data_IF_118107404940
#
_entry.id   IF_118107404940
#
_cell.length_a   1.000
_cell.length_b   1.000
_cell.length_c   1.000
_cell.angle_alpha   90.00
_cell.angle_beta   90.00
_cell.angle_gamma   90.00
#
_symmetry.space_group_name_H-M   'P 1'
#
loop_
_entity.id
_entity.type
_entity.pdbx_description
1 polymer ?
#
# COMPACT_ATOMS: atom_id res chain seq x y z
N UNK A 1 -4.78 50.42 11.60
CA UNK A 1 -4.25 49.77 10.29
C UNK A 1 -5.11 48.17 10.31
N UNK A 2 -5.75 47.84 9.77
CA UNK A 2 -6.28 46.41 9.81
C UNK A 2 -6.14 46.04 8.29
N UNK A 3 -5.81 44.58 8.09
CA UNK A 3 -5.76 43.68 6.73
C UNK A 3 -4.53 43.21 6.48
N UNK A 4 -4.18 42.06 5.92
CA UNK A 4 -5.08 40.96 5.56
C UNK A 4 -4.60 39.81 6.03
N UNK A 5 -5.48 39.08 6.91
CA UNK A 5 -5.44 37.52 7.53
C UNK A 5 -6.26 36.60 7.11
N UNK A 6 -7.81 37.76 6.04
CA UNK A 6 -8.68 37.34 6.38
C UNK A 6 -9.04 35.96 4.23
N UNK A 7 -8.24 36.55 3.35
CA UNK A 7 -8.21 36.15 2.49
C UNK A 7 -7.60 34.74 1.89
N UNK A 8 -7.02 34.05 2.90
CA UNK A 8 -6.15 32.65 2.60
C UNK A 8 -7.05 31.64 2.72
N UNK A 9 -8.05 32.09 4.05
CA UNK A 9 -8.88 30.77 4.28
C UNK A 9 -10.20 31.29 3.31
N UNK A 10 -10.77 31.85 2.82
CA UNK A 10 -11.86 32.16 1.61
C UNK A 10 -11.52 31.01 0.09
N UNK A 11 -10.04 31.58 0.07
CA UNK A 11 -9.76 31.02 -1.23
C UNK A 11 -9.57 28.92 -0.90
N UNK A 12 -9.46 28.21 -0.19
CA UNK A 12 -9.54 27.27 0.28
C UNK A 12 -11.02 26.80 0.48
N UNK A 13 -11.87 27.28 1.19
CA UNK A 13 -13.01 26.89 0.75
C UNK A 13 -13.60 26.97 -0.76
N UNK A 14 -13.48 27.57 -1.04
CA UNK A 14 -14.01 27.76 -2.88
C UNK A 14 -13.37 26.37 -3.69
N UNK A 15 -12.23 26.30 -3.22
CA UNK A 15 -11.25 25.33 -4.32
C UNK A 15 -12.03 23.66 -3.46
N UNK A 16 -12.24 23.39 -2.31
CA UNK A 16 -12.88 22.62 -1.94
C UNK A 16 -14.49 22.06 -2.26
N UNK A 17 -14.76 23.21 -2.57
CA UNK A 17 -16.39 23.31 -3.25
C UNK A 17 -16.20 21.95 -4.80
N UNK A 18 -15.54 22.86 -5.65
CA UNK A 18 -15.60 22.36 -7.06
C UNK A 18 -15.02 20.99 -7.53
N UNK A 19 -14.23 19.99 -6.36
CA UNK A 19 -13.86 18.55 -6.49
C UNK A 19 -15.16 17.69 -6.02
N UNK A 20 -16.50 18.09 -5.89
CA UNK A 20 -17.83 17.03 -5.48
C UNK A 20 -18.62 17.34 -6.19
N UNK A 21 -18.79 17.94 -7.57
CA UNK A 21 -18.86 17.98 -8.19
C UNK A 21 -18.93 17.39 -9.91
N UNK A 22 -17.37 17.00 -9.71
CA UNK A 22 -16.78 15.89 -11.19
C UNK A 22 -16.69 14.40 -10.72
N UNK A 23 -17.46 13.66 -9.29
CA UNK A 23 -17.92 12.57 -9.16
C UNK A 23 -19.05 12.05 -9.84
N UNK A 24 -20.14 12.87 -9.96
CA UNK A 24 -21.80 12.49 -9.51
C UNK A 24 -21.75 12.21 -11.45
N UNK A 25 -20.97 13.08 -12.06
CA UNK A 25 -21.66 13.04 -13.65
C UNK A 25 -21.13 11.69 -14.40
N UNK A 26 -20.25 10.75 -13.46
CA UNK A 26 -19.66 9.68 -14.63
C UNK A 26 -20.58 8.12 -14.72
N UNK A 27 -21.19 8.22 -13.44
CA UNK A 27 -22.50 6.83 -13.27
C UNK A 27 -23.31 6.76 -13.85
N UNK A 28 -23.57 7.97 -14.24
CA UNK A 28 -25.33 7.90 -14.84
C UNK A 28 -25.14 7.59 -16.75
N UNK A 29 -23.93 7.76 -17.05
CA UNK A 29 -24.40 7.64 -18.75
C UNK A 29 -23.92 6.09 -19.51
N UNK A 30 -24.23 5.15 -18.53
CA UNK A 30 -23.57 3.88 -18.66
C UNK A 30 -25.47 2.87 -19.41
N UNK A 31 -26.56 3.48 -19.14
CA UNK A 31 -27.93 2.38 -19.14
C UNK A 31 -28.61 3.41 -20.57
N UNK A 32 -27.85 4.14 -21.46
CA UNK A 32 -28.92 4.80 -22.28
C UNK A 32 -28.32 4.39 -23.74
N UNK A 33 -28.39 3.10 -23.92
CA UNK A 33 -28.38 3.19 -25.58
C UNK A 33 -28.43 1.94 -26.15
N UNK A 34 -29.74 1.71 -26.32
CA UNK A 34 -30.39 0.33 -26.85
C UNK A 34 -32.41 -0.31 -26.78
N UNK A 35 -33.03 0.29 -27.47
CA UNK A 35 -33.85 -0.32 -27.78
C UNK A 35 -34.49 -0.45 -29.19
N UNK A 36 -35.56 -1.28 -30.05
CA UNK A 36 -36.90 -2.05 -29.15
C UNK A 36 -36.98 -3.26 -29.82
N UNK A 37 -38.08 -4.08 -29.15
CA UNK A 37 -38.98 -4.94 -29.41
C UNK A 37 -40.24 -5.09 -28.18
N UNK A 38 -41.09 -4.14 -28.29
CA UNK A 38 -42.34 -5.12 -27.98
C UNK A 38 -43.08 -6.61 -28.38
N UNK A 39 -43.33 -7.07 -27.33
CA UNK A 39 -44.44 -8.02 -28.23
C UNK A 39 -44.71 -7.96 -25.90
N UNK A 40 -45.99 -7.85 -26.64
CA UNK A 40 -47.45 -7.48 -25.65
C UNK A 40 -46.93 -9.33 -24.62
N UNK A 41 -47.12 -9.30 -23.13
CA UNK A 41 -47.27 -10.34 -22.56
C UNK A 41 -48.70 -11.43 -22.64
N UNK A 42 -49.59 -11.90 -22.66
CA UNK A 42 -50.41 -12.59 -22.45
C UNK A 42 -50.86 -12.61 -21.32
N UNK A 43 -52.10 -12.38 -20.68
CA UNK A 43 -52.53 -12.59 -19.50
C UNK A 43 -53.05 -13.87 -18.72
N UNK A 44 -52.79 -14.27 -17.66
CA UNK A 44 -52.95 -15.48 -17.06
C UNK A 44 -52.79 -15.85 -16.24
N UNK A 45 -53.84 -15.79 -15.22
CA UNK A 45 -54.20 -16.21 -13.76
C UNK A 45 -53.46 -15.76 -12.62
N UNK A 46 -53.88 -15.41 -11.63
CA UNK A 46 -53.71 -15.74 -9.93
C UNK A 46 -53.37 -17.29 -9.99
N UNK A 47 -53.13 -17.50 -9.10
CA UNK A 47 -53.29 -17.70 -7.09
C UNK A 47 -52.50 -17.43 -6.56
N UNK A 48 -53.00 -16.62 -5.38
CA UNK A 48 -52.57 -17.76 -3.98
C UNK A 48 -51.58 -16.26 -3.11
N UNK A 49 -51.99 -15.61 -1.72
CA UNK A 49 -51.02 -15.19 -0.63
C UNK A 49 -49.65 -16.08 -0.62
N UNK A 50 -48.66 -15.96 -1.31
CA UNK A 50 -47.76 -17.06 -0.92
C UNK A 50 -47.19 -15.81 -0.20
N UNK A 51 -46.54 -16.32 1.70
CA UNK A 51 -45.94 -16.06 2.71
C UNK A 51 -44.48 -15.34 1.48
N UNK A 52 -44.60 -14.28 2.32
CA UNK A 52 -43.11 -13.71 2.22
C UNK A 52 -42.23 -13.81 3.18
N UNK A 53 -41.84 -15.28 3.69
CA UNK A 53 -40.81 -15.34 4.75
C UNK A 53 -39.66 -15.56 4.19
N UNK A 54 -38.59 -14.91 4.72
CA UNK A 54 -37.10 -15.24 4.48
C UNK A 54 -36.62 -15.29 3.38
N UNK A 55 -35.74 -13.64 3.01
CA UNK A 55 -35.08 -13.96 2.10
C UNK A 55 -33.64 -13.53 2.34
N UNK A 56 -33.80 -12.87 3.98
CA UNK A 56 -32.67 -12.38 4.59
C UNK A 56 -31.49 -13.26 4.91
N UNK A 57 -32.09 -14.48 5.12
CA UNK A 57 -30.76 -15.56 5.40
C UNK A 57 -29.47 -16.05 4.20
N UNK A 58 -30.25 -16.31 3.00
CA UNK A 58 -29.57 -16.45 1.74
C UNK A 58 -28.55 -15.51 1.60
N UNK A 59 -28.78 -14.37 1.45
CA UNK A 59 -27.66 -12.84 1.10
C UNK A 59 -27.11 -12.77 2.35
N UNK A 60 -27.21 -13.50 3.52
CA UNK A 60 -26.17 -13.16 4.45
C UNK A 60 -25.41 -14.21 4.30
N UNK A 61 -25.68 -15.55 4.00
CA UNK A 61 -24.93 -16.73 3.81
C UNK A 61 -24.02 -16.39 2.38
N UNK A 62 -24.09 -15.56 1.54
CA UNK A 62 -23.54 -15.42 0.27
C UNK A 62 -22.31 -14.19 0.36
N UNK A 63 -22.95 -13.26 1.65
CA UNK A 63 -21.95 -11.95 1.95
C UNK A 63 -20.62 -12.61 2.29
N UNK A 64 -21.15 -13.95 3.48
CA UNK A 64 -20.21 -14.41 4.67
C UNK A 64 -19.22 -15.27 3.68
N UNK A 65 -19.45 -16.25 3.24
CA UNK A 65 -18.78 -16.40 1.80
C UNK A 65 -17.95 -16.04 1.24
N UNK A 66 -18.35 -14.74 0.18
CA UNK A 66 -17.27 -13.92 -0.08
C UNK A 66 -16.13 -12.79 1.02
N UNK A 67 -16.73 -12.98 1.82
CA UNK A 67 -15.66 -12.37 3.10
C UNK A 67 -14.74 -12.99 3.29
N UNK A 68 -14.84 -14.47 3.43
CA UNK A 68 -14.37 -15.66 3.97
C UNK A 68 -13.03 -15.56 2.43
N UNK A 69 -13.45 -15.75 1.32
CA UNK A 69 -12.44 -16.07 0.22
C UNK A 69 -12.03 -14.85 -0.02
N UNK A 70 -11.93 -13.47 0.24
CA UNK A 70 -11.25 -12.65 0.06
C UNK A 70 -10.31 -12.22 1.40
N UNK A 71 -10.76 -12.84 2.56
CA UNK A 71 -9.91 -13.54 3.63
C UNK A 71 -8.45 -14.33 3.85
N UNK A 72 -8.94 -15.05 2.94
CA UNK A 72 -8.27 -16.43 2.52
C UNK A 72 -7.17 -15.51 1.65
N UNK A 73 -7.89 -14.94 0.47
CA UNK A 73 -6.89 -14.27 -0.67
C UNK A 73 -5.81 -13.56 -0.22
N UNK A 74 -6.05 -12.64 0.60
CA UNK A 74 -5.21 -11.71 1.61
C UNK A 74 -4.31 -12.57 2.39
N UNK A 75 -4.80 -13.87 3.28
CA UNK A 75 -3.45 -14.50 3.91
C UNK A 75 -2.79 -15.11 3.14
N UNK A 76 -3.37 -15.56 1.89
CA UNK A 76 -2.10 -16.81 1.01
C UNK A 76 -0.85 -14.93 0.62
N UNK A 77 -2.09 -13.86 -0.23
CA UNK A 77 -0.60 -12.76 -0.61
C UNK A 77 0.10 -12.14 0.59
N UNK A 78 -0.57 -11.35 1.93
CA UNK A 78 0.62 -11.84 3.09
C UNK A 78 1.95 -12.69 3.32
N UNK A 79 1.23 -14.17 3.35
CA UNK A 79 2.21 -15.33 3.48
C UNK A 79 3.49 -15.21 2.02
N UNK A 80 2.93 -14.85 0.82
CA UNK A 80 3.50 -15.28 -0.31
C UNK A 80 5.04 -13.91 0.20
N UNK A 81 4.12 -12.92 0.46
CA UNK A 81 4.89 -11.68 1.18
C UNK A 81 5.71 -11.89 1.93
N UNK A 82 5.56 -12.47 3.21
CA UNK A 82 6.93 -12.78 4.17
C UNK A 82 7.69 -13.68 3.52
N UNK A 83 7.51 -14.36 2.57
CA UNK A 83 8.54 -15.69 1.94
C UNK A 83 9.47 -14.65 1.39
N UNK A 84 8.99 -13.54 0.15
CA UNK A 84 9.78 -12.65 -0.16
C UNK A 84 10.68 -11.77 0.69
N UNK A 85 9.96 -11.19 1.51
CA UNK A 85 11.15 -10.23 2.72
C UNK A 85 11.69 -11.36 3.34
N UNK A 86 11.99 -12.32 3.95
CA UNK A 86 12.65 -13.23 4.25
C UNK A 86 13.81 -13.99 3.42
N UNK A 87 13.88 -13.84 1.94
CA UNK A 87 14.49 -14.42 1.09
C UNK A 87 15.38 -12.72 0.91
N UNK A 88 14.85 -11.47 0.49
CA UNK A 88 15.70 -10.42 0.39
C UNK A 88 16.16 -9.80 1.15
N UNK A 89 15.76 -10.50 2.73
CA UNK A 89 16.89 -10.12 4.08
C UNK A 89 18.18 -11.22 4.36
N UNK A 90 17.86 -12.31 3.35
CA UNK A 90 19.16 -12.99 3.66
C UNK A 90 20.37 -12.62 2.18
N UNK A 91 19.80 -12.20 0.96
CA UNK A 91 20.81 -11.19 0.00
C UNK A 91 21.07 -9.93 0.52
N UNK A 92 20.28 -9.16 1.51
CA UNK A 92 20.77 -7.46 1.78
C UNK A 92 22.46 -8.09 2.43
N UNK A 93 23.55 -6.70 1.96
CA UNK A 93 25.18 -7.34 2.06
C UNK A 93 25.47 -6.52 3.69
N UNK A 94 25.61 -7.30 3.93
CA UNK A 94 26.47 -7.01 5.43
C UNK A 94 28.05 -5.91 5.19
N UNK A 95 28.62 -5.53 6.42
CA UNK A 95 29.26 -4.44 6.30
C UNK A 95 30.94 -5.58 6.28
N UNK A 96 30.71 -7.30 6.91
CA UNK A 96 31.66 -8.28 6.09
C UNK A 96 31.62 -8.47 4.83
N UNK A 97 30.12 -8.46 4.02
CA UNK A 97 30.35 -8.24 2.93
C UNK A 97 31.76 -7.19 2.08
N UNK A 98 31.10 -5.70 2.60
CA UNK A 98 32.02 -4.82 1.96
C UNK A 98 33.33 -5.01 2.57
N UNK A 99 33.67 -5.47 3.33
CA UNK A 99 35.50 -5.64 3.65
C UNK A 99 36.23 -6.33 2.59
N UNK A 100 35.45 -7.31 2.05
CA UNK A 100 35.75 -8.82 1.28
C UNK A 100 36.04 -7.68 -0.49
N UNK A 101 35.75 -6.51 -0.77
CA UNK A 101 35.82 -5.85 -2.00
C UNK A 101 37.38 -5.74 -2.30
N UNK A 102 37.85 -5.87 -3.22
CA UNK A 102 38.94 -5.25 -3.58
C UNK A 102 38.69 -3.67 -4.26
N UNK A 103 40.06 -2.99 -4.18
CA UNK A 103 39.80 -1.52 -4.13
C UNK A 103 39.17 -1.02 -5.84
N UNK A 104 39.43 -1.97 -7.00
CA UNK A 104 38.66 -1.71 -8.22
C UNK A 104 36.91 -1.69 -7.75
N UNK A 105 36.73 -2.39 -7.26
CA UNK A 105 35.22 -2.94 -6.75
C UNK A 105 34.62 -1.88 -5.87
N UNK A 106 35.40 -1.26 -4.98
CA UNK A 106 34.85 -0.27 -4.03
C UNK A 106 34.32 1.15 -4.71
N UNK A 107 35.84 1.13 -5.48
CA UNK A 107 35.35 2.41 -6.51
C UNK A 107 34.93 2.70 -7.69
N UNK A 108 34.13 1.26 -8.01
CA UNK A 108 32.80 1.56 -9.38
C UNK A 108 31.64 1.55 -8.47
N UNK A 109 30.90 0.59 -8.99
CA UNK A 109 29.80 0.19 -8.53
C UNK A 109 30.06 -1.15 -8.25
N UNK A 110 30.07 -1.55 -6.62
CA UNK A 110 30.28 -2.69 -6.36
C UNK A 110 29.19 -3.24 -6.31
N UNK A 111 28.90 -4.55 -7.22
CA UNK A 111 27.86 -5.83 -7.02
C UNK A 111 26.42 -5.69 -5.93
N UNK A 112 27.56 -5.66 -4.75
CA UNK A 112 26.79 -6.16 -3.45
C UNK A 112 25.52 -5.27 -2.99
N UNK A 113 25.80 -3.85 -4.17
CA UNK A 113 24.94 -2.59 -4.03
C UNK A 113 23.89 -2.32 -4.71
N UNK A 114 24.46 -2.60 -6.05
CA UNK A 114 23.66 -3.21 -6.97
C UNK A 114 22.22 -3.88 -6.84
N UNK A 115 23.14 -5.09 -6.62
CA UNK A 115 21.98 -6.43 -6.30
C UNK A 115 20.80 -6.04 -5.08
N UNK A 116 21.93 -5.59 -3.74
CA UNK A 116 20.31 -4.91 -3.08
C UNK A 116 19.78 -4.13 -3.33
N UNK A 117 20.30 -3.25 -4.02
CA UNK A 117 19.49 -2.45 -4.76
C UNK A 117 17.90 -2.83 -5.53
N UNK A 118 17.94 -3.88 -6.69
CA UNK A 118 17.24 -4.49 -6.75
C UNK A 118 16.54 -5.31 -6.35
N UNK A 119 17.15 -5.88 -4.94
CA UNK A 119 15.97 -6.68 -4.31
C UNK A 119 15.10 -6.25 -3.32
N UNK A 120 15.67 -4.64 -3.10
CA UNK A 120 14.89 -3.53 -2.68
C UNK A 120 14.08 -3.08 -3.38
N UNK A 121 13.57 -3.04 -4.66
CA UNK A 121 13.00 -2.89 -5.76
C UNK A 121 11.95 -3.69 -5.85
N UNK A 122 12.02 -5.01 -5.61
CA UNK A 122 10.57 -5.79 -5.85
C UNK A 122 10.13 -5.58 -4.42
N UNK A 123 10.53 -5.37 -3.43
CA UNK A 123 9.60 -5.18 -2.16
C UNK A 123 9.34 -4.15 -2.83
N UNK A 124 9.51 -2.67 -3.09
CA UNK A 124 8.80 -1.17 -3.41
C UNK A 124 7.26 -1.86 -4.62
N UNK A 125 8.00 -1.99 -5.58
CA UNK A 125 6.68 -2.14 -6.31
C UNK A 125 6.01 -3.54 -5.79
N UNK A 126 5.61 -4.49 -5.32
CA UNK A 126 4.64 -5.13 -4.36
C UNK A 126 3.59 -4.32 -3.53
N UNK A 127 4.88 -3.57 -2.75
CA UNK A 127 3.90 -2.56 -2.23
C UNK A 127 3.05 -1.45 -2.74
N UNK A 128 3.45 -0.83 -4.12
CA UNK A 128 2.79 -0.31 -5.21
C UNK A 128 1.56 -0.95 -5.42
N UNK A 129 1.89 -2.36 -5.85
CA UNK A 129 1.05 -3.22 -6.52
C UNK A 129 -0.20 -3.76 -5.20
N UNK A 130 -0.01 -3.77 -4.44
CA UNK A 130 -0.97 -4.11 -3.09
C UNK A 130 -0.69 -3.40 -1.82
N UNK A 131 -1.21 -2.07 -1.68
CA UNK A 131 -1.36 -1.35 -0.18
C UNK A 131 -1.78 -2.23 0.61
N UNK A 132 -2.54 -3.33 0.83
CA UNK A 132 -2.49 -3.82 1.88
C UNK A 132 -1.25 -5.00 2.49
N UNK A 133 -0.17 -4.87 2.34
CA UNK A 133 1.15 -5.38 2.44
C UNK A 133 1.96 -4.31 3.14
N UNK A 134 1.35 -3.57 3.32
CA UNK A 134 2.25 -2.01 3.62
C UNK A 134 3.08 -2.08 4.82
N UNK A 135 1.54 -2.64 6.03
CA UNK A 135 2.02 -2.66 7.38
C UNK A 135 3.24 -3.81 7.72
N UNK A 136 3.57 -4.75 6.73
CA UNK A 136 4.31 -5.60 6.84
C UNK A 136 5.77 -5.42 6.05
N UNK A 137 5.60 -4.43 5.12
CA UNK A 137 6.23 -3.92 4.87
C UNK A 137 7.29 -2.62 5.63
N UNK A 138 6.18 -2.20 6.21
CA UNK A 138 6.92 -1.60 7.38
C UNK A 138 7.79 -2.22 8.38
N UNK A 139 7.51 -3.26 8.93
CA UNK A 139 8.24 -3.52 9.89
C UNK A 139 9.30 -4.61 9.52
N UNK A 140 9.32 -4.82 7.99
CA UNK A 140 10.40 -5.21 7.28
C UNK A 140 11.84 -4.12 7.00
N UNK A 141 10.90 -3.01 7.08
CA UNK A 141 12.14 -1.97 6.91
C UNK A 141 13.02 -1.21 8.05
N UNK A 142 11.75 -1.46 9.22
CA UNK A 142 12.23 -1.08 10.47
C UNK A 142 13.49 -1.83 11.00
N UNK A 143 13.02 -3.36 10.63
CA UNK A 143 13.97 -4.49 11.19
C UNK A 143 15.62 -4.33 10.58
N UNK A 144 15.27 -3.89 8.99
CA UNK A 144 16.30 -3.91 8.28
C UNK A 144 17.35 -2.44 8.75
N UNK A 145 16.86 -1.36 8.94
CA UNK A 145 17.21 -0.19 9.57
C UNK A 145 18.24 -0.52 10.82
N UNK A 146 17.31 -1.30 11.41
CA UNK A 146 17.87 -1.70 13.29
C UNK A 146 19.06 -2.81 12.84
N UNK A 147 19.37 -3.36 12.00
CA UNK A 147 20.24 -4.51 11.82
C UNK A 147 21.75 -3.76 11.84
N UNK A 148 22.62 -3.95 12.80
CA UNK A 148 23.86 -3.34 12.49
C UNK A 148 25.09 -4.00 12.00
N UNK A 149 24.94 -5.20 11.39
CA UNK A 149 25.72 -5.60 10.50
C UNK A 149 25.40 -5.73 8.93
N UNK A 150 24.66 -5.08 8.98
CA UNK A 150 23.80 -4.19 7.82
C UNK A 150 24.78 -3.42 6.98
N UNK A 151 24.85 -3.60 5.84
CA UNK A 151 25.95 -2.41 5.08
C UNK A 151 24.93 -0.94 5.20
N UNK A 152 25.91 0.16 6.09
CA UNK A 152 25.64 1.53 6.22
C UNK A 152 24.66 1.81 5.14
N UNK A 153 24.37 1.86 3.56
CA UNK A 153 23.92 2.55 2.78
C UNK A 153 22.60 1.92 2.57
N UNK A 154 22.73 0.41 3.04
CA UNK A 154 21.36 -0.47 2.96
C UNK A 154 20.30 -0.04 4.33
N UNK A 155 20.96 0.04 5.29
CA UNK A 155 20.50 0.88 7.01
C UNK A 155 19.77 2.00 6.46
N UNK A 156 20.05 2.43 5.87
CA UNK A 156 19.66 4.09 4.93
C UNK A 156 18.80 4.41 4.12
N UNK A 157 18.65 3.43 3.25
CA UNK A 157 17.50 3.16 2.33
C UNK A 157 16.13 1.93 3.10
N UNK A 158 16.71 1.34 4.23
CA UNK A 158 15.31 0.60 4.48
C UNK A 158 14.84 1.97 6.06
N UNK A 159 15.66 2.57 6.64
CA UNK A 159 14.90 3.76 7.27
C UNK A 159 14.47 4.90 6.40
N UNK A 160 14.89 5.16 4.89
CA UNK A 160 14.10 6.46 4.22
C UNK A 160 12.96 5.46 3.80
N UNK A 161 12.52 4.40 3.69
CA UNK A 161 11.51 4.03 3.48
C UNK A 161 10.67 3.52 4.65
N UNK A 162 10.71 2.92 5.56
CA UNK A 162 10.44 2.98 6.53
C UNK A 162 9.26 4.08 7.35
N UNK A 163 10.21 5.34 6.97
CA UNK A 163 9.87 6.87 7.63
C UNK A 163 8.65 7.29 6.50
N UNK A 164 8.57 6.94 4.59
CA UNK A 164 7.48 7.24 3.79
C UNK A 164 6.50 6.20 4.76
N UNK A 165 6.76 4.95 4.58
CA UNK A 165 5.85 3.68 4.92
C UNK A 165 4.74 4.40 6.51
N UNK A 166 5.34 4.89 7.25
CA UNK A 166 4.89 5.40 8.16
C UNK A 166 3.86 6.12 8.10
N UNK A 167 4.05 7.43 7.59
CA UNK A 167 4.06 8.82 7.67
C UNK A 167 2.82 8.52 6.48
N UNK A 168 2.47 7.32 5.45
CA UNK A 168 1.11 6.61 4.46
C UNK A 168 0.09 6.49 5.43
N UNK A 169 0.61 5.10 5.89
CA UNK A 169 -0.05 4.74 7.00
C UNK A 169 -1.06 5.02 7.99
N UNK A 170 -0.76 6.38 8.43
CA UNK A 170 -1.26 7.41 9.34
C UNK A 170 -1.74 6.29 11.05
N UNK A 171 -0.76 5.53 11.37
CA UNK A 171 -0.77 4.67 11.76
C UNK A 171 0.51 4.52 13.53
N UNK A 172 0.05 4.31 14.24
CA UNK A 172 1.18 5.01 15.56
C UNK A 172 1.81 3.69 15.61
N UNK A 173 1.51 2.39 14.85
CA UNK A 173 2.43 1.08 14.87
C UNK A 173 3.99 1.87 14.27
N UNK A 174 4.49 2.86 15.12
CA UNK A 174 5.83 2.94 15.00
C UNK A 174 6.58 2.59 16.33
N UNK A 175 6.47 1.46 15.84
CA UNK A 175 7.29 0.38 17.39
C UNK A 175 8.80 0.70 17.10
N UNK A 176 9.63 1.78 16.92
CA UNK A 176 10.60 2.04 16.07
C UNK A 176 11.33 3.39 17.32
N UNK A 177 12.28 2.80 17.75
CA UNK A 177 12.98 3.67 18.22
C UNK A 177 14.35 4.65 17.67
N UNK A 178 14.61 5.77 17.08
CA UNK A 178 15.15 6.49 15.99
C UNK A 178 16.30 6.31 17.02
N UNK A 179 16.35 6.55 18.43
CA UNK A 179 17.83 6.85 18.95
C UNK A 179 18.58 5.77 19.03
N UNK A 180 18.31 4.44 18.66
CA UNK A 180 19.00 3.20 18.01
C UNK A 180 19.60 3.21 17.36
N UNK A 181 18.93 3.97 15.89
CA UNK A 181 19.78 4.61 14.69
C UNK A 181 21.20 5.71 14.40
N UNK A 182 21.91 4.82 14.30
CA UNK A 182 23.16 5.91 14.12
C UNK A 182 23.44 7.54 13.48
N UNK A 183 23.51 8.30 13.91
CA UNK A 183 23.32 9.27 13.33
C UNK A 183 23.81 9.82 11.24
N UNK A 184 24.77 8.89 11.74
CA UNK A 184 25.61 8.67 9.69
C UNK A 184 24.52 8.05 8.79
N UNK A 185 23.46 7.14 9.16
CA UNK A 185 22.56 6.25 9.10
C UNK A 185 21.49 7.49 8.69
N UNK A 186 21.14 8.12 9.61
CA UNK A 186 20.20 9.06 9.28
C UNK A 186 20.40 10.18 8.60
N UNK A 187 21.75 10.72 8.55
CA UNK A 187 22.07 11.84 7.47
C UNK A 187 21.91 11.27 6.49
N UNK A 188 22.55 9.86 5.81
CA UNK A 188 22.45 9.29 4.42
C UNK A 188 20.92 9.10 4.04
N UNK A 189 20.36 8.43 5.12
CA UNK A 189 18.96 8.52 4.49
C UNK A 189 18.56 9.80 4.39
N UNK A 190 18.50 10.60 4.23
CA UNK A 190 18.15 11.72 4.11
C UNK A 190 18.40 12.19 2.45
N UNK A 191 19.25 11.87 1.82
CA UNK A 191 19.80 11.48 0.42
C UNK A 191 19.10 10.54 -0.40
N UNK A 192 18.29 10.17 -0.23
CA UNK A 192 17.20 9.35 -1.03
C UNK A 192 15.62 9.95 -0.86
#
# INVERSE_FOLDING_TARGET
MQGPKVFGILVLLIIGLLVIEHAIVSWSKNEASGVPGAAAPPQGGAPGPSNSTLTHGAQVDTARSFENEVRAARNVAEREFAEVLAAVAKKLPTFKDAQNLTAKEAHGHPRLVTEAAAEMGEIAERLERDPSLRPQGLGFYQSCALNPELFRSVRAVCFNRAQLLHAELHQDIWNFDPTKIPKDVIELAKTF
#
